data_IF_154737070863
#
_entry.id   IF_154737070863
#
_cell.length_a   1.000
_cell.length_b   1.000
_cell.length_c   1.000
_cell.angle_alpha   90.00
_cell.angle_beta   90.00
_cell.angle_gamma   90.00
#
_symmetry.space_group_name_H-M   'P 1'
#
loop_
_entity.id
_entity.type
_entity.pdbx_description
1 polymer ?
#
# COMPACT_ATOMS: atom_id res chain seq x y z
N UNK A 1 0.20 -7.99 21.53
CA UNK A 1 0.63 -9.14 22.34
C UNK A 1 0.11 -10.66 22.52
N UNK A 2 -1.22 -10.83 21.87
CA UNK A 2 -1.99 -11.64 21.38
C UNK A 2 -1.16 -13.56 21.03
N UNK A 3 -0.51 -13.34 20.26
CA UNK A 3 0.04 -14.43 19.79
C UNK A 3 1.28 -14.89 20.45
N UNK A 4 1.77 -14.03 21.11
CA UNK A 4 3.68 -14.32 21.80
C UNK A 4 2.65 -14.96 23.35
N UNK A 5 1.52 -14.19 24.04
CA UNK A 5 1.09 -15.00 24.92
C UNK A 5 0.45 -16.42 24.91
N UNK A 6 -0.20 -16.74 23.62
CA UNK A 6 -0.79 -17.79 23.08
C UNK A 6 0.47 -18.78 23.14
N UNK A 7 0.93 -18.25 22.40
CA UNK A 7 2.10 -19.58 22.33
C UNK A 7 2.90 -19.58 23.72
N UNK A 8 2.55 -19.20 24.57
CA UNK A 8 3.39 -19.49 25.77
C UNK A 8 4.71 -18.71 26.88
N UNK A 9 5.09 -17.14 25.66
CA UNK A 9 5.81 -16.19 26.51
C UNK A 9 5.34 -15.73 27.54
N UNK A 10 6.42 -15.71 28.37
CA UNK A 10 6.34 -14.75 30.02
C UNK A 10 5.78 -13.37 29.61
N UNK A 11 4.75 -12.89 29.89
CA UNK A 11 4.21 -11.61 29.97
C UNK A 11 5.20 -10.63 30.72
N UNK A 12 5.49 -10.84 31.81
CA UNK A 12 6.28 -9.66 32.10
C UNK A 12 8.16 -9.68 31.53
N UNK A 13 7.89 -10.44 30.14
CA UNK A 13 9.31 -9.90 29.76
C UNK A 13 9.10 -9.62 28.46
N UNK A 14 7.71 -9.38 28.50
CA UNK A 14 7.32 -8.98 26.60
C UNK A 14 7.86 -7.09 26.51
N UNK A 15 7.98 -6.40 25.74
CA UNK A 15 8.10 -5.07 25.61
C UNK A 15 7.85 -5.19 24.04
N UNK A 16 7.14 -3.58 24.33
CA UNK A 16 6.31 -3.24 22.76
C UNK A 16 7.90 -2.52 22.73
N UNK A 17 8.30 -2.49 21.47
CA UNK A 17 9.14 -1.74 20.43
C UNK A 17 8.89 -0.51 19.49
N UNK A 18 8.17 0.66 19.72
CA UNK A 18 7.79 1.01 18.04
C UNK A 18 8.55 0.82 17.08
N UNK A 19 8.17 0.94 15.95
CA UNK A 19 8.89 1.25 14.94
C UNK A 19 9.18 2.89 14.68
N UNK A 20 10.86 2.90 14.67
CA UNK A 20 11.31 4.19 14.03
C UNK A 20 11.16 4.75 12.40
N UNK A 21 11.07 5.98 12.59
CA UNK A 21 10.86 6.69 11.21
C UNK A 21 11.58 8.40 11.72
N UNK A 22 12.27 8.74 10.06
CA UNK A 22 12.90 9.94 9.90
C UNK A 22 11.43 10.67 10.15
N UNK A 23 11.23 11.49 11.14
CA UNK A 23 10.10 12.63 11.38
C UNK A 23 10.31 14.15 10.56
N UNK A 24 11.80 13.97 9.92
CA UNK A 24 12.30 14.98 9.39
C UNK A 24 12.49 14.86 7.88
N UNK A 25 12.29 14.09 7.67
CA UNK A 25 11.80 13.17 6.33
C UNK A 25 10.45 13.06 6.09
N UNK A 26 9.73 12.21 6.44
CA UNK A 26 8.05 12.27 6.36
C UNK A 26 7.65 12.75 7.49
N UNK A 27 6.97 13.77 7.05
CA UNK A 27 6.58 15.05 7.02
C UNK A 27 5.43 15.23 6.23
N UNK A 28 4.34 15.97 5.99
CA UNK A 28 3.44 16.16 5.11
C UNK A 28 3.98 17.24 4.47
N UNK A 29 4.40 17.63 3.44
CA UNK A 29 4.74 19.15 2.29
C UNK A 29 3.55 19.54 1.25
N UNK A 30 3.69 20.76 1.67
CA UNK A 30 2.46 21.66 1.05
C UNK A 30 2.89 20.96 -0.40
N UNK A 31 1.45 21.02 -0.97
CA UNK A 31 1.59 20.57 -2.32
C UNK A 31 0.08 19.93 -2.52
N UNK A 32 0.07 19.82 -3.89
CA UNK A 32 -1.70 19.07 -4.46
C UNK A 32 -1.47 17.45 -4.36
N UNK A 33 -1.67 17.25 -3.00
CA UNK A 33 -2.35 15.50 -3.10
C UNK A 33 -2.98 15.55 -4.19
N UNK A 34 -3.28 14.45 -4.71
CA UNK A 34 -3.87 13.93 -5.78
C UNK A 34 -5.74 13.74 -5.36
N UNK A 35 -6.41 14.44 -5.62
CA UNK A 35 -7.82 14.81 -4.81
C UNK A 35 -8.43 13.09 -5.26
N UNK A 36 -8.57 12.54 -3.77
CA UNK A 36 -9.29 10.85 -3.98
C UNK A 36 -7.73 10.07 -4.50
N UNK A 37 -6.43 10.06 -4.16
CA UNK A 37 -5.32 9.56 -4.44
C UNK A 37 -5.47 8.68 -3.23
N UNK A 38 -5.58 7.15 -3.33
CA UNK A 38 -4.92 5.95 -2.51
C UNK A 38 -3.46 5.91 -3.07
N UNK A 39 -2.24 6.10 -2.04
CA UNK A 39 -0.95 5.43 -1.98
C UNK A 39 -1.07 3.92 -1.13
N UNK A 40 -0.13 3.07 -1.71
CA UNK A 40 0.59 2.50 -0.95
C UNK A 40 2.24 2.19 -1.82
N UNK A 41 3.28 2.14 -0.54
CA UNK A 41 4.52 1.69 -1.00
C UNK A 41 4.73 0.20 -0.24
N UNK A 42 4.84 -0.95 -1.32
CA UNK A 42 4.65 -1.96 -1.01
C UNK A 42 5.35 -3.11 -2.05
N UNK A 43 6.57 -3.80 -1.30
CA UNK A 43 6.75 -5.05 -2.54
C UNK A 43 5.53 -6.05 -3.11
N UNK A 44 5.45 -6.02 -4.45
CA UNK A 44 4.53 -6.84 -5.04
C UNK A 44 4.98 -8.23 -4.93
N UNK A 45 4.22 -8.88 -3.66
CA UNK A 45 4.36 -10.58 -3.73
C UNK A 45 2.63 -10.93 -2.66
N UNK A 46 2.90 -12.26 -3.03
CA UNK A 46 1.88 -12.70 -2.40
C UNK A 46 1.45 -12.21 -0.87
N UNK A 47 2.36 -12.20 0.31
CA UNK A 47 2.24 -11.53 1.61
C UNK A 47 1.84 -10.28 2.05
N UNK A 48 2.65 -9.49 0.69
CA UNK A 48 1.66 -8.45 0.65
C UNK A 48 0.42 -8.17 0.23
N UNK A 49 -0.46 -8.92 -0.18
CA UNK A 49 -1.81 -9.07 -0.49
C UNK A 49 -2.49 -7.42 -0.95
N UNK A 50 -1.91 -7.41 -2.37
CA UNK A 50 -2.26 -6.21 -3.53
C UNK A 50 -3.33 -6.81 -4.24
N UNK A 51 -3.62 -8.16 -4.27
CA UNK A 51 -4.60 -8.44 -4.90
C UNK A 51 -6.49 -7.83 -4.18
N UNK A 52 -6.14 -8.29 -2.56
CA UNK A 52 -7.47 -7.13 -1.95
C UNK A 52 -7.44 -5.67 -1.93
N UNK A 53 -6.13 -4.84 -2.23
CA UNK A 53 -6.34 -3.62 -2.28
C UNK A 53 -6.99 -3.30 -3.81
N UNK A 54 -6.86 -3.96 -5.05
CA UNK A 54 -6.94 -3.92 -6.28
C UNK A 54 -8.24 -4.40 -6.00
N UNK A 55 -9.15 -5.45 -5.32
CA UNK A 55 -10.39 -5.65 -5.11
C UNK A 55 -11.31 -4.42 -4.07
N UNK A 56 -10.59 -3.86 -3.31
CA UNK A 56 -11.53 -2.66 -2.75
C UNK A 56 -11.07 -1.31 -3.85
N UNK A 57 -10.61 -1.55 -4.24
CA UNK A 57 -10.45 0.03 -5.46
C UNK A 57 -11.63 -0.84 -6.33
N UNK A 58 -12.35 -1.70 -6.85
CA UNK A 58 -13.64 -1.75 -7.42
C UNK A 58 -14.45 -1.04 -6.89
N UNK A 59 -14.74 -1.37 -5.76
CA UNK A 59 -15.65 -0.85 -4.79
C UNK A 59 -15.86 0.94 -4.83
N UNK A 60 -14.44 0.94 -4.34
CA UNK A 60 -14.63 2.79 -4.32
C UNK A 60 -14.46 3.43 -5.93
N UNK A 61 -13.92 3.02 -7.25
CA UNK A 61 -14.68 2.90 -7.95
C UNK A 61 -15.42 3.11 -8.73
N UNK A 62 -16.78 2.41 -8.07
CA UNK A 62 -17.85 2.70 -8.43
C UNK A 62 -18.19 3.96 -7.56
N UNK A 63 -18.20 4.33 -6.35
CA UNK A 63 -18.63 5.39 -5.51
C UNK A 63 -17.83 6.67 -5.95
N UNK A 64 -16.64 6.58 -6.35
CA UNK A 64 -15.84 7.64 -6.60
C UNK A 64 -14.99 7.61 -8.08
N UNK A 65 -15.74 8.02 -9.21
CA UNK A 65 -15.18 7.48 -10.59
C UNK A 65 -13.58 8.20 -10.72
N UNK A 66 -13.11 9.43 -9.99
CA UNK A 66 -11.95 9.90 -10.74
C UNK A 66 -10.88 9.71 -9.29
N UNK A 67 -11.23 8.41 -8.61
CA UNK A 67 -10.45 7.77 -7.70
C UNK A 67 -8.53 7.32 -8.51
N UNK A 68 -7.61 7.15 -8.25
CA UNK A 68 -6.47 6.80 -8.80
C UNK A 68 -6.53 6.17 -7.58
N UNK A 69 -5.39 4.83 -7.51
CA UNK A 69 -4.18 4.24 -6.70
C UNK A 69 -3.07 4.10 -7.16
N UNK A 70 -2.09 4.39 -6.40
CA UNK A 70 -0.40 4.28 -6.94
C UNK A 70 0.03 3.34 -6.07
N UNK A 71 0.60 2.11 -6.96
CA UNK A 71 1.74 1.03 -5.78
C UNK A 71 2.72 1.61 -6.31
N UNK A 72 3.68 1.81 -5.46
CA UNK A 72 5.26 1.93 -5.15
C UNK A 72 6.02 0.53 -4.81
N UNK A 73 6.51 0.27 -5.71
CA UNK A 73 7.57 -1.17 -4.79
C UNK A 73 7.94 -1.83 -5.87
N UNK A 74 9.22 -2.46 -5.34
CA UNK A 74 9.63 -3.55 -6.37
C UNK A 74 8.59 -4.73 -6.73
N UNK A 75 8.95 -5.54 -7.60
CA UNK A 75 8.23 -6.56 -7.98
C UNK A 75 9.44 -7.71 -7.25
N UNK A 76 8.27 -8.10 -6.43
CA UNK A 76 9.52 -9.57 -6.14
C UNK A 76 9.18 -10.61 -6.52
N UNK A 77 8.08 -10.91 -6.82
CA UNK A 77 7.09 -12.34 -7.31
C UNK A 77 6.36 -12.05 -8.76
N UNK A 78 7.30 -12.27 -10.49
CA UNK A 78 6.87 -11.85 -11.32
C UNK A 78 5.56 -12.35 -11.86
N UNK A 79 4.95 -13.78 -10.91
CA UNK A 79 4.14 -14.72 -11.29
C UNK A 79 2.53 -13.92 -10.60
N UNK A 80 2.81 -13.07 -9.43
CA UNK A 80 1.92 -12.08 -8.64
C UNK A 80 2.04 -11.23 -9.33
N UNK A 81 2.48 -10.69 -9.94
CA UNK A 81 2.49 -9.11 -10.12
C UNK A 81 1.71 -9.46 -11.70
N UNK A 82 1.54 -10.58 -12.48
CA UNK A 82 0.74 -11.08 -13.72
C UNK A 82 -0.23 -11.04 -13.30
N UNK A 83 -0.49 -11.43 -11.96
CA UNK A 83 -1.85 -11.91 -11.95
C UNK A 83 -2.55 -11.02 -10.93
N UNK A 84 -1.75 -10.17 -10.46
CA UNK A 84 -2.16 -8.12 -10.36
C UNK A 84 -2.66 -7.68 -11.44
N UNK A 85 -2.40 -7.72 -12.57
CA UNK A 85 -2.16 -7.35 -14.04
C UNK A 85 -3.58 -7.48 -14.13
N UNK A 86 -3.70 -8.65 -14.47
CA UNK A 86 -4.94 -9.15 -15.05
C UNK A 86 -6.07 -9.16 -13.78
N UNK A 87 -5.87 -9.13 -12.79
CA UNK A 87 -6.88 -8.91 -11.69
C UNK A 87 -7.59 -6.95 -12.16
N UNK A 88 -6.39 -6.23 -12.20
CA UNK A 88 -6.89 -5.21 -12.89
C UNK A 88 -7.55 -4.86 -14.30
N UNK A 89 -7.23 -5.83 -14.99
CA UNK A 89 -8.01 -6.18 -16.25
C UNK A 89 -9.59 -6.40 -15.91
N UNK A 90 -9.47 -7.52 -15.67
CA UNK A 90 -10.55 -8.05 -15.16
C UNK A 90 -12.17 -7.38 -14.71
N UNK A 91 -11.70 -6.71 -13.67
CA UNK A 91 -12.37 -5.54 -12.97
C UNK A 91 -12.69 -4.19 -14.13
N UNK A 92 -11.18 -4.06 -14.79
CA UNK A 92 -11.86 -2.69 -15.71
C UNK A 92 -11.07 -1.80 -15.55
N UNK A 93 -10.20 -1.45 -14.11
CA UNK A 93 -9.91 -0.52 -13.38
C UNK A 93 -8.21 -0.16 -13.94
N UNK A 94 -7.96 -0.42 -14.81
CA UNK A 94 -6.37 0.00 -15.64
C UNK A 94 -6.28 1.54 -15.57
N UNK A 95 -7.41 2.34 -15.58
CA UNK A 95 -7.58 3.75 -15.12
C UNK A 95 -8.28 4.20 -14.34
N UNK A 96 -7.68 3.24 -12.82
CA UNK A 96 -7.76 3.66 -11.55
C UNK A 96 -6.36 3.07 -10.80
N UNK A 97 -5.57 1.82 -11.05
CA UNK A 97 -4.71 1.30 -10.34
C UNK A 97 -3.80 1.28 -10.87
N UNK A 98 -2.71 2.15 -10.97
CA UNK A 98 -1.21 2.62 -11.47
C UNK A 98 0.03 1.68 -10.74
N UNK A 99 0.61 0.61 -11.67
CA UNK A 99 1.57 0.34 -10.63
C UNK A 99 3.07 1.16 -10.73
N UNK A 100 3.90 1.86 -10.60
CA UNK A 100 4.46 2.89 -10.21
C UNK A 100 5.89 2.29 -10.20
N UNK A 101 6.67 0.85 -9.92
CA UNK A 101 7.49 0.34 -10.13
C UNK A 101 8.37 0.86 -8.55
N UNK A 102 9.28 0.65 -8.31
CA UNK A 102 10.66 1.37 -6.98
C UNK A 102 10.47 2.66 -7.06
N UNK A 103 10.37 3.38 -5.81
CA UNK A 103 11.00 4.19 -5.23
C UNK A 103 12.11 4.27 -4.26
N UNK A 104 12.89 5.15 -4.30
CA UNK A 104 13.98 5.36 -2.94
C UNK A 104 13.66 6.29 -2.54
N UNK A 105 12.59 7.25 -2.56
CA UNK A 105 12.16 8.42 -1.32
C UNK A 105 10.43 8.09 -1.49
N UNK A 106 10.17 7.21 -0.86
CA UNK A 106 8.99 6.84 -0.22
C UNK A 106 7.81 7.88 0.26
N UNK A 107 8.61 8.95 1.00
CA UNK A 107 7.84 9.96 1.02
C UNK A 107 7.36 10.81 0.19
N UNK A 108 7.78 10.98 -1.02
CA UNK A 108 7.23 12.15 -1.88
C UNK A 108 5.93 11.01 -2.19
N UNK A 109 6.14 9.87 -2.31
CA UNK A 109 5.07 8.86 -2.84
C UNK A 109 3.76 8.86 -1.95
N UNK A 110 3.97 8.91 -0.29
CA UNK A 110 3.45 9.16 0.71
C UNK A 110 2.43 10.48 0.12
N UNK A 111 3.14 11.64 0.18
CA UNK A 111 2.30 13.10 -0.19
C UNK A 111 1.73 13.13 -1.43
N UNK A 112 1.46 12.09 -2.76
CA UNK A 112 1.00 12.56 -3.56
C UNK A 112 -0.54 11.90 -3.30
N UNK A 113 -0.44 11.07 -2.24
CA UNK A 113 -1.96 10.16 -1.49
C UNK A 113 -2.80 11.32 -1.18
N UNK A 114 -4.11 11.45 -0.97
CA UNK A 114 -5.16 11.44 -0.40
C UNK A 114 -5.28 10.82 1.04
N UNK A 115 -4.78 9.22 0.45
CA UNK A 115 -5.10 8.17 1.63
C UNK A 115 -3.90 7.30 1.06
N UNK A 116 -2.76 6.98 2.56
CA UNK A 116 -1.77 6.11 2.41
C UNK A 116 -1.46 5.51 3.45
#
# INVERSE_FOLDING_TARGET
MRWQKELGADEEKIRIIPNGVDVDRFKPVSGKADRWGVVSVTRIDPLKDVINLIEAMSYVASEIPEVRCYIYGPVTDHRYMDHCEARVSDLGLKDHVKFMGYISNPELAYNRGWVV
#
